data_IF_691498979127
#
_entry.id   IF_691498979127
#
_cell.length_a   1.000
_cell.length_b   1.000
_cell.length_c   1.000
_cell.angle_alpha   90.00
_cell.angle_beta   90.00
_cell.angle_gamma   90.00
#
_symmetry.space_group_name_H-M   'P 1'
#
loop_
_entity.id
_entity.type
_entity.pdbx_description
1 polymer ?
#
# COMPACT_ATOMS: atom_id res chain seq x y z
N UNK A 1 5.19 -31.58 11.68
CA UNK A 1 3.81 -31.31 11.35
C UNK A 1 4.00 -29.82 11.77
N UNK A 2 4.46 -28.90 10.94
CA UNK A 2 4.79 -27.08 11.07
C UNK A 2 3.11 -26.55 11.70
N UNK A 3 3.02 -26.06 12.49
CA UNK A 3 1.86 -25.12 13.02
C UNK A 3 2.04 -24.09 12.22
N UNK A 4 1.10 -24.31 11.15
CA UNK A 4 0.14 -22.67 10.34
C UNK A 4 -0.12 -21.73 11.02
N UNK A 5 0.89 -21.10 12.00
CA UNK A 5 0.04 -19.56 12.58
C UNK A 5 -0.57 -19.35 11.61
N UNK A 6 -1.90 -18.71 11.43
CA UNK A 6 -2.76 -17.82 10.94
C UNK A 6 -2.76 -16.26 11.11
N UNK A 7 -1.46 -15.91 10.55
CA UNK A 7 -0.55 -14.67 10.28
C UNK A 7 -1.76 -13.83 10.13
N UNK A 8 -2.58 -12.79 11.40
CA UNK A 8 -3.77 -12.21 11.16
C UNK A 8 -3.51 -11.19 10.36
N UNK A 9 -3.94 -10.12 9.01
CA UNK A 9 -3.48 -9.40 7.94
C UNK A 9 -3.29 -7.96 8.88
N UNK A 10 -2.32 -7.54 8.18
CA UNK A 10 -2.42 -5.76 8.98
C UNK A 10 -3.39 -4.92 8.03
N UNK A 11 -4.60 -5.12 8.26
CA UNK A 11 -5.35 -4.13 7.98
C UNK A 11 -5.90 -3.55 8.79
N UNK A 12 -6.33 -2.18 8.25
CA UNK A 12 -7.43 -1.32 9.48
C UNK A 12 -7.82 -0.60 8.73
N UNK A 13 -9.45 -0.49 8.86
CA UNK A 13 -10.34 0.40 7.93
C UNK A 13 -11.33 1.40 9.11
N UNK A 14 -11.56 2.18 8.20
CA UNK A 14 -12.70 3.53 9.25
C UNK A 14 -13.43 3.71 7.95
N UNK A 15 -14.82 3.70 8.27
CA UNK A 15 -16.05 3.99 7.20
C UNK A 15 -16.80 5.05 7.75
N UNK A 16 -16.87 6.38 6.99
CA UNK A 16 -17.94 7.29 7.40
C UNK A 16 -18.71 7.25 6.29
N UNK A 17 -20.26 7.44 6.10
CA UNK A 17 -21.29 7.22 4.67
C UNK A 17 -20.56 6.34 3.79
N UNK A 18 -20.37 6.88 2.93
CA UNK A 18 -19.75 6.46 1.83
C UNK A 18 -18.31 6.19 0.91
N UNK A 19 -17.80 6.91 2.26
CA UNK A 19 -16.10 6.80 2.18
C UNK A 19 -15.75 5.76 2.89
N UNK A 20 -14.84 4.88 2.49
CA UNK A 20 -14.24 3.81 3.29
C UNK A 20 -12.39 4.34 3.30
N UNK A 21 -11.69 4.37 4.47
CA UNK A 21 -10.55 4.77 4.47
C UNK A 21 -9.50 2.93 4.67
N UNK A 22 -8.56 2.63 3.58
CA UNK A 22 -8.00 0.98 4.57
C UNK A 22 -6.50 1.58 4.27
N UNK A 23 -6.22 1.51 5.57
CA UNK A 23 -4.32 1.82 6.06
C UNK A 23 -4.07 0.34 5.99
N UNK A 24 -3.13 0.15 5.45
CA UNK A 24 -1.81 -1.21 5.88
C UNK A 24 -0.59 -0.57 5.88
N UNK A 25 -0.23 -1.03 7.15
CA UNK A 25 1.74 -0.66 7.22
C UNK A 25 1.98 -1.58 7.19
N UNK A 26 3.07 -1.61 5.93
CA UNK A 26 3.95 -2.61 5.39
C UNK A 26 3.57 -3.83 5.11
N UNK A 27 2.64 -2.98 3.89
CA UNK A 27 1.92 -4.50 3.19
C UNK A 27 2.85 -5.57 3.03
N UNK A 28 2.74 -6.85 3.22
CA UNK A 28 3.39 -7.93 2.32
C UNK A 28 2.43 -9.03 1.38
N UNK A 29 2.84 -10.15 1.16
CA UNK A 29 2.23 -10.64 0.00
C UNK A 29 0.69 -10.58 0.41
N UNK A 30 -0.07 -11.14 1.55
CA UNK A 30 -1.40 -11.82 1.45
C UNK A 30 -2.24 -10.39 1.90
N UNK A 31 -1.34 -9.25 1.67
CA UNK A 31 -2.17 -8.04 1.89
C UNK A 31 -2.66 -7.43 0.60
N UNK A 32 -1.37 -7.90 -0.28
CA UNK A 32 -1.46 -7.15 -1.96
C UNK A 32 -2.76 -8.47 -2.51
N UNK A 33 -2.75 -9.90 -2.09
CA UNK A 33 -3.77 -10.47 -2.50
C UNK A 33 -4.86 -10.37 -2.13
N UNK A 34 -4.96 -9.66 -0.72
CA UNK A 34 -6.31 -8.99 -0.01
C UNK A 34 -6.93 -7.68 -0.90
N UNK A 35 -5.89 -6.78 -1.36
CA UNK A 35 -6.47 -5.74 -2.36
C UNK A 35 -7.05 -6.26 -3.37
N UNK A 36 -6.17 -7.40 -4.17
CA UNK A 36 -6.61 -8.23 -5.41
C UNK A 36 -7.69 -8.51 -5.76
N UNK A 37 -8.23 -9.20 -4.07
CA UNK A 37 -9.74 -10.04 -4.56
C UNK A 37 -10.63 -9.20 -4.05
N UNK A 38 -10.77 -7.78 -3.23
CA UNK A 38 -11.22 -6.94 -2.93
C UNK A 38 -11.16 -5.93 -3.97
N UNK A 39 -10.57 -5.06 -4.38
CA UNK A 39 -10.49 -4.04 -5.64
C UNK A 39 -10.14 -4.85 -7.03
N UNK A 40 -10.52 -3.51 -7.67
CA UNK A 40 -10.24 -3.99 -9.46
C UNK A 40 -8.87 -3.29 -10.12
N UNK A 41 -8.04 -3.07 -8.95
CA UNK A 41 -6.41 -2.28 -8.86
C UNK A 41 -6.24 -3.16 -10.48
N UNK A 42 -4.90 -2.57 -11.12
CA UNK A 42 -4.52 -2.93 -11.96
C UNK A 42 -3.34 -3.93 -11.41
N UNK A 43 -2.91 -4.71 -12.33
CA UNK A 43 -2.23 -6.05 -11.82
C UNK A 43 -0.93 -5.10 -11.50
N UNK A 44 0.04 -4.16 -12.11
CA UNK A 44 1.36 -3.87 -12.27
C UNK A 44 1.62 -2.81 -11.00
N UNK A 45 0.13 -2.19 -10.43
CA UNK A 45 0.26 -1.48 -9.67
C UNK A 45 0.57 -2.54 -8.03
N UNK A 46 -0.15 -3.44 -8.14
CA UNK A 46 -0.34 -4.30 -6.85
C UNK A 46 1.36 -4.65 -6.77
N UNK A 47 2.31 -4.97 -7.86
CA UNK A 47 3.38 -5.52 -8.00
C UNK A 47 4.10 -4.66 -7.50
N UNK A 48 4.10 -3.07 -7.69
CA UNK A 48 4.44 -1.85 -7.57
C UNK A 48 4.51 -1.73 -5.82
N UNK A 49 4.03 -1.84 -5.14
CA UNK A 49 3.81 -2.03 -4.22
C UNK A 49 4.56 -3.02 -2.79
N UNK A 50 4.96 -4.02 -3.79
CA UNK A 50 5.98 -5.26 -3.19
C UNK A 50 7.32 -4.63 -3.40
N UNK A 51 7.40 -3.60 -4.87
CA UNK A 51 8.62 -3.27 -5.24
C UNK A 51 9.41 -2.80 -4.74
N UNK A 52 10.63 -2.74 -4.82
CA UNK A 52 11.77 -2.07 -3.85
C UNK A 52 12.43 -0.29 -4.91
N UNK A 53 10.96 0.49 -4.32
CA UNK A 53 11.50 1.64 -4.67
C UNK A 53 10.84 2.34 -6.78
N UNK A 54 9.44 2.48 -6.79
CA UNK A 54 9.00 3.44 -7.65
C UNK A 54 9.28 4.86 -7.65
N UNK A 55 8.81 5.48 -8.79
CA UNK A 55 9.58 6.78 -8.38
C UNK A 55 7.83 7.59 -8.77
N UNK A 56 8.06 8.84 -7.62
CA UNK A 56 6.61 9.56 -7.27
C UNK A 56 6.38 9.48 -8.23
N UNK A 57 4.38 8.94 -8.93
CA UNK A 57 3.81 9.39 -10.16
C UNK A 57 2.33 9.53 -9.53
N UNK A 58 1.37 9.59 -10.74
CA UNK A 58 -0.13 9.62 -10.59
C UNK A 58 -0.30 9.36 -11.75
N UNK A 59 -1.09 7.40 -11.61
CA UNK A 59 -1.22 6.96 -12.56
C UNK A 59 -3.35 7.15 -12.77
N UNK A 60 -3.66 7.21 -14.01
CA UNK A 60 -5.11 7.77 -14.32
C UNK A 60 -5.85 6.01 -14.78
N UNK A 61 -7.12 5.95 -14.00
CA UNK A 61 -7.52 4.85 -14.63
C UNK A 61 -9.03 5.18 -14.49
N UNK A 62 -9.80 4.51 -15.35
CA UNK A 62 -11.01 5.03 -15.51
C UNK A 62 -12.24 4.73 -13.78
N UNK A 63 -11.95 4.12 -13.23
CA UNK A 63 -11.90 3.50 -11.79
C UNK A 63 -11.45 4.29 -10.75
N UNK A 64 -10.08 4.49 -10.65
CA UNK A 64 -9.10 4.84 -10.07
C UNK A 64 -7.83 5.75 -10.39
N UNK A 65 -7.61 6.30 -9.36
CA UNK A 65 -6.32 7.15 -9.06
C UNK A 65 -5.46 6.11 -8.58
N UNK A 66 -4.25 5.62 -8.75
CA UNK A 66 -2.93 5.24 -8.64
C UNK A 66 -1.70 6.14 -8.00
N UNK A 67 -1.39 6.59 -6.88
CA UNK A 67 -0.48 7.70 -6.63
C UNK A 67 0.84 7.43 -5.31
N UNK A 68 1.75 7.40 -5.66
CA UNK A 68 3.18 7.09 -5.49
C UNK A 68 3.54 8.28 -5.14
N UNK A 69 3.72 8.30 -3.49
CA UNK A 69 4.59 9.79 -3.21
C UNK A 69 5.75 9.23 -1.98
N UNK A 70 7.07 9.96 -1.89
CA UNK A 70 8.52 10.29 -1.59
C UNK A 70 8.29 11.12 -0.33
N UNK A 71 8.67 10.87 0.85
CA UNK A 71 8.67 11.57 1.56
C UNK A 71 10.41 11.45 2.59
N UNK A 72 11.31 12.53 3.08
CA UNK A 72 12.55 12.56 3.79
C UNK A 72 12.21 11.94 5.04
N UNK A 73 12.67 11.21 5.36
CA UNK A 73 12.66 10.95 6.74
C UNK A 73 14.14 11.08 7.33
N UNK A 74 13.97 12.14 8.34
CA UNK A 74 15.64 12.02 8.70
C UNK A 74 15.81 11.01 10.10
N UNK A 75 16.89 9.96 9.90
CA UNK A 75 17.75 9.16 10.81
C UNK A 75 18.14 9.83 11.92
N UNK A 76 18.16 9.93 13.28
CA UNK A 76 18.93 10.65 14.11
C UNK A 76 19.94 9.75 14.40
N UNK A 77 19.84 8.21 14.44
CA UNK A 77 21.26 7.65 14.53
C UNK A 77 22.09 7.09 13.78
N UNK A 78 22.05 7.39 12.15
CA UNK A 78 22.72 7.26 11.11
C UNK A 78 23.11 8.65 10.46
N UNK A 79 22.41 9.52 11.22
CA UNK A 79 22.42 10.64 10.60
C UNK A 79 22.58 10.99 9.24
N UNK A 80 21.54 10.55 8.86
CA UNK A 80 21.33 10.03 7.25
C UNK A 80 19.47 10.61 6.93
N UNK A 81 19.36 11.21 5.76
CA UNK A 81 17.99 11.15 5.45
C UNK A 81 17.74 9.81 4.60
N UNK A 82 16.48 9.17 4.75
CA UNK A 82 16.27 8.34 3.63
C UNK A 82 14.72 8.33 2.95
N UNK A 83 14.42 8.18 1.94
CA UNK A 83 13.31 8.35 1.53
C UNK A 83 12.02 7.19 2.16
N UNK A 84 10.81 7.63 2.53
CA UNK A 84 9.63 6.53 2.47
C UNK A 84 9.04 6.87 1.15
N UNK A 85 8.53 5.80 1.41
CA UNK A 85 6.84 5.65 0.03
C UNK A 85 5.98 5.47 0.73
N UNK A 86 4.70 6.03 0.20
CA UNK A 86 3.11 5.74 0.78
C UNK A 86 2.86 5.85 -0.74
N UNK A 87 2.12 4.41 -1.10
CA UNK A 87 1.27 4.45 -2.16
C UNK A 87 -0.43 4.53 -1.64
N UNK A 88 -1.03 5.36 -2.78
CA UNK A 88 -2.38 5.77 -2.20
C UNK A 88 -3.40 5.04 -3.45
N UNK A 89 -4.18 4.41 -3.07
CA UNK A 89 -5.49 3.98 -4.26
C UNK A 89 -6.30 5.03 -4.11
N UNK A 90 -7.16 5.57 -5.11
CA UNK A 90 -8.61 6.50 -4.66
C UNK A 90 -9.53 6.20 -5.68
N UNK A 91 -10.55 5.76 -5.53
CA UNK A 91 -11.86 5.06 -6.61
C UNK A 91 -13.38 5.27 -5.97
N UNK A 92 -14.14 4.75 -6.64
CA UNK A 92 -15.39 4.78 -5.96
C UNK A 92 -16.15 2.92 -6.08
#
# INVERSE_FOLDING_TARGET
>A
MAVTGEKKLNIQSITEGKLTWVYIEKPAAAEVEFLKQHFKFHPLNLDDIVSRIQRPKIDEYDDHLFIVLHFPVFDKQSQITRPSEVDVFIGE
#
